data_IF_356666314028
#
_entry.id   IF_356666314028
#
_cell.length_a   1.000
_cell.length_b   1.000
_cell.length_c   1.000
_cell.angle_alpha   90.00
_cell.angle_beta   90.00
_cell.angle_gamma   90.00
#
_symmetry.space_group_name_H-M   'P 1'
#
loop_
_entity.id
_entity.type
_entity.pdbx_description
1 polymer ?
#
# COMPACT_ATOMS: atom_id res chain seq x y z
N UNK A 1 4.48 -6.17 16.29
CA UNK A 1 5.03 -5.48 14.87
C UNK A 1 6.82 -5.01 15.47
N UNK A 2 7.24 -6.17 14.65
CA UNK A 2 8.82 -6.32 14.30
C UNK A 2 9.39 -4.71 14.52
N UNK A 3 9.88 -4.78 15.90
CA UNK A 3 11.23 -3.58 15.64
C UNK A 3 12.82 -4.72 14.85
N UNK A 4 12.99 -4.26 14.33
CA UNK A 4 14.37 -4.69 13.76
C UNK A 4 15.52 -3.81 14.29
N UNK A 5 15.72 -3.97 16.03
CA UNK A 5 16.38 -3.17 16.71
C UNK A 5 17.88 -3.30 16.39
N UNK A 6 18.18 -3.82 15.50
CA UNK A 6 19.84 -4.27 14.93
C UNK A 6 20.14 -3.87 13.72
N UNK A 7 19.03 -3.53 13.12
CA UNK A 7 19.37 -3.12 11.47
C UNK A 7 19.09 -1.43 11.22
N UNK A 8 19.84 -1.02 10.29
CA UNK A 8 19.57 0.57 10.05
C UNK A 8 18.27 0.48 8.98
N UNK A 9 17.24 0.96 9.02
CA UNK A 9 16.05 1.37 8.21
C UNK A 9 16.26 2.39 7.43
N UNK A 10 16.25 2.89 6.28
CA UNK A 10 16.85 3.65 5.07
C UNK A 10 15.12 3.72 4.87
N UNK A 11 14.36 4.88 4.58
CA UNK A 11 13.43 4.74 4.00
C UNK A 11 13.41 6.29 2.64
N UNK A 12 12.73 5.90 1.63
CA UNK A 12 12.99 6.83 0.66
C UNK A 12 11.63 6.99 0.18
N UNK A 13 11.42 8.11 -0.26
CA UNK A 13 9.54 8.44 -0.81
C UNK A 13 9.66 9.46 -2.21
N UNK A 14 9.58 9.04 -2.98
CA UNK A 14 9.19 10.53 -4.20
C UNK A 14 10.13 11.37 -4.38
N UNK A 15 10.51 12.35 -4.04
CA UNK A 15 11.44 13.29 -4.76
C UNK A 15 12.79 12.95 -3.42
N UNK A 16 12.47 12.22 -2.70
CA UNK A 16 13.98 11.75 -2.30
C UNK A 16 14.79 10.45 -2.67
N UNK A 17 14.06 10.08 -3.78
CA UNK A 17 15.15 9.35 -4.89
C UNK A 17 16.23 10.24 -5.64
N UNK A 18 16.57 11.07 -5.93
CA UNK A 18 17.12 11.93 -6.21
C UNK A 18 18.52 11.57 -5.55
N UNK A 19 18.25 11.19 -4.32
CA UNK A 19 19.66 10.59 -3.55
C UNK A 19 19.89 9.18 -3.00
N UNK A 20 19.51 8.95 -4.00
CA UNK A 20 20.03 7.27 -4.31
C UNK A 20 21.10 6.19 -3.74
N UNK A 21 22.08 7.14 -4.59
CA UNK A 21 23.05 6.41 -4.30
C UNK A 21 23.76 7.06 -3.22
N UNK A 22 23.35 8.13 -2.51
CA UNK A 22 23.94 8.27 -1.46
C UNK A 22 23.04 7.48 -0.03
N UNK A 23 21.75 7.07 -0.42
CA UNK A 23 21.58 6.28 0.76
C UNK A 23 21.65 4.83 0.44
N UNK A 24 21.91 3.81 -1.02
CA UNK A 24 22.59 3.07 -0.89
C UNK A 24 24.32 2.81 -0.29
N UNK A 25 24.96 4.11 -0.70
CA UNK A 25 26.05 4.18 0.41
C UNK A 25 26.20 3.58 1.76
N UNK A 26 25.28 4.86 2.30
CA UNK A 26 24.73 4.54 3.72
C UNK A 26 24.25 3.00 4.34
N UNK A 27 23.28 2.38 3.22
CA UNK A 27 23.32 1.52 3.52
C UNK A 27 24.19 -0.03 3.54
N UNK A 28 25.01 0.03 2.75
CA UNK A 28 26.49 -0.56 2.96
C UNK A 28 27.28 -0.52 3.82
N UNK A 29 27.68 0.84 4.54
CA UNK A 29 28.21 1.23 5.49
C UNK A 29 27.61 0.53 6.29
N UNK A 30 26.44 0.76 7.21
CA UNK A 30 25.76 0.89 8.36
C UNK A 30 24.63 -0.78 8.01
N UNK A 31 25.52 -1.67 7.91
CA UNK A 31 24.96 -3.05 7.79
C UNK A 31 24.86 -3.58 9.22
N UNK A 32 23.64 -4.68 9.59
CA UNK A 32 22.89 -4.71 8.70
C UNK A 32 21.62 -4.08 8.89
N UNK A 33 21.51 -3.77 7.45
CA UNK A 33 20.09 -2.45 6.60
C UNK A 33 18.93 -3.09 6.14
N UNK A 34 18.45 -2.51 5.81
CA UNK A 34 17.16 -2.66 5.06
C UNK A 34 16.95 -0.95 4.27
N UNK A 35 17.08 -0.89 3.12
CA UNK A 35 16.52 0.44 2.01
C UNK A 35 15.00 -0.35 1.46
N UNK A 36 14.33 0.54 2.42
CA UNK A 36 13.09 0.75 2.07
C UNK A 36 12.45 1.94 0.88
N UNK A 37 12.29 1.38 -0.55
CA UNK A 37 11.88 2.22 -1.64
C UNK A 37 10.26 2.67 -2.00
N UNK A 38 9.94 3.66 -1.62
CA UNK A 38 8.47 3.82 -1.85
C UNK A 38 7.87 4.24 -3.09
N UNK A 39 6.71 3.80 -3.56
CA UNK A 39 5.95 4.51 -4.65
C UNK A 39 7.39 4.16 -6.26
N UNK A 40 7.86 3.12 -6.61
CA UNK A 40 8.98 3.30 -7.50
C UNK A 40 8.67 3.36 -8.83
N UNK A 41 7.10 3.01 -8.84
CA UNK A 41 6.56 3.20 -10.30
C UNK A 41 6.65 5.02 -10.39
N UNK A 42 6.36 5.63 -9.62
CA UNK A 42 6.75 7.62 -10.16
C UNK A 42 8.32 7.87 -10.64
N UNK A 43 10.08 7.21 -10.22
CA UNK A 43 10.71 7.16 -11.09
C UNK A 43 10.37 5.79 -12.40
N UNK A 44 9.98 4.99 -12.18
CA UNK A 44 9.80 4.41 -13.97
C UNK A 44 9.57 5.25 -14.62
N UNK A 45 7.98 6.20 -14.85
CA UNK A 45 7.04 7.31 -15.09
C UNK A 45 8.01 8.10 -16.09
N UNK A 46 9.19 8.49 -15.67
CA UNK A 46 10.04 10.26 -15.97
C UNK A 46 10.39 10.04 -17.70
N UNK A 47 10.20 8.89 -18.51
CA UNK A 47 10.61 8.74 -19.53
C UNK A 47 9.41 7.67 -20.35
N UNK A 48 10.14 8.28 -22.09
CA UNK A 48 8.56 7.49 -23.05
C UNK A 48 8.52 6.09 -22.58
N UNK A 49 7.49 5.21 -23.12
CA UNK A 49 7.16 3.51 -23.16
C UNK A 49 8.00 2.85 -23.56
N UNK A 50 9.29 3.06 -24.20
CA UNK A 50 10.36 2.40 -24.57
C UNK A 50 11.91 2.83 -24.10
N UNK A 51 11.93 3.94 -22.83
CA UNK A 51 13.29 4.08 -22.66
C UNK A 51 13.25 3.54 -20.78
N UNK A 52 14.41 2.75 -20.26
CA UNK A 52 13.99 2.56 -19.13
C UNK A 52 14.43 4.09 -17.94
N UNK A 53 14.09 4.78 -17.01
CA UNK A 53 14.66 5.89 -16.43
C UNK A 53 15.85 5.56 -15.55
N UNK A 54 17.31 6.51 -16.15
CA UNK A 54 17.65 6.26 -15.22
C UNK A 54 18.91 6.28 -13.58
N UNK A 55 17.40 6.64 -13.00
CA UNK A 55 16.89 6.33 -11.75
C UNK A 55 16.68 4.91 -11.53
N UNK A 56 15.65 4.44 -12.24
CA UNK A 56 15.26 3.08 -11.94
C UNK A 56 16.76 1.90 -12.28
N UNK A 57 17.36 2.84 -13.60
CA UNK A 57 18.32 1.64 -13.57
C UNK A 57 19.45 1.71 -12.59
N UNK A 58 19.93 2.39 -12.04
CA UNK A 58 20.81 2.79 -10.95
C UNK A 58 20.30 2.28 -9.77
N UNK A 59 18.87 2.53 -9.40
CA UNK A 59 18.56 1.35 -8.29
C UNK A 59 18.82 -0.14 -9.00
N UNK A 60 18.45 -0.32 -10.04
CA UNK A 60 18.41 -2.03 -10.26
C UNK A 60 19.65 -2.34 -10.08
N UNK A 61 20.90 -1.42 -10.75
CA UNK A 61 22.00 -1.96 -11.21
C UNK A 61 22.69 -1.95 -9.44
N UNK A 62 22.63 -1.06 -8.46
CA UNK A 62 22.50 -1.08 -7.08
C UNK A 62 22.59 -2.29 -5.86
N UNK A 63 20.74 -2.70 -6.36
CA UNK A 63 20.24 -4.04 -6.23
C UNK A 63 21.35 -5.30 -6.51
N UNK A 64 22.22 -5.44 -8.04
CA UNK A 64 22.68 -6.24 -8.49
C UNK A 64 24.13 -6.16 -8.13
N UNK A 65 24.66 -5.09 -7.62
CA UNK A 65 26.03 -4.42 -7.07
C UNK A 65 26.04 -5.48 -5.51
N UNK A 66 25.04 -5.66 -4.81
CA UNK A 66 25.03 -6.46 -3.45
C UNK A 66 25.30 -7.70 -3.84
N UNK A 67 26.80 -8.44 -3.47
CA UNK A 67 27.41 -9.50 -3.85
C UNK A 67 27.10 -10.27 -2.14
N UNK A 68 27.25 -11.69 -1.78
CA UNK A 68 26.83 -12.43 -1.44
C UNK A 68 27.15 -12.33 0.42
N UNK A 69 28.05 -11.06 0.27
CA UNK A 69 28.92 -10.82 1.74
C UNK A 69 28.28 -9.64 2.25
N UNK A 70 26.80 -8.68 1.42
CA UNK A 70 26.39 -7.81 2.28
C UNK A 70 25.16 -8.20 2.64
N UNK A 71 24.60 -7.45 4.15
CA UNK A 71 23.65 -8.11 4.51
C UNK A 71 22.99 -6.27 4.39
N UNK A 72 22.29 -6.27 3.30
CA UNK A 72 21.12 -5.31 2.86
C UNK A 72 20.46 -5.82 2.05
N UNK A 73 19.15 -5.53 3.01
CA UNK A 73 17.44 -6.09 2.04
C UNK A 73 17.28 -4.69 1.57
N UNK A 74 16.02 -4.93 0.29
CA UNK A 74 15.85 -4.14 -0.40
C UNK A 74 14.27 -4.14 -0.48
N UNK A 75 13.18 -3.04 0.15
CA UNK A 75 11.83 -3.78 -0.03
C UNK A 75 11.26 -2.57 -0.99
N UNK A 76 10.56 -2.63 -1.97
CA UNK A 76 10.04 -2.13 -3.18
C UNK A 76 8.45 -1.74 -3.01
N UNK A 77 8.05 -0.75 -3.00
CA UNK A 77 6.03 -0.84 -3.32
C UNK A 77 6.09 0.31 -4.59
N UNK A 78 5.33 -0.45 -4.81
CA UNK A 78 4.69 -0.12 -6.69
C UNK A 78 3.08 -0.17 -6.31
N UNK A 79 2.50 0.45 -7.45
CA UNK A 79 0.62 0.66 -7.65
C UNK A 79 0.93 -0.05 -8.74
N UNK A 80 1.94 -0.22 -9.63
CA UNK A 80 1.38 -0.76 -11.22
C UNK A 80 3.14 -0.95 -11.87
N UNK A 81 2.71 -2.50 -11.34
CA UNK A 81 3.69 -3.58 -11.40
C UNK A 81 4.12 -3.52 -13.15
N UNK A 82 3.48 -3.21 -13.89
CA UNK A 82 3.47 -3.10 -15.57
C UNK A 82 4.48 -2.45 -15.72
N UNK A 83 4.66 -1.60 -14.96
CA UNK A 83 5.90 -0.28 -15.48
C UNK A 83 7.31 -0.93 -14.76
N UNK A 84 7.16 -1.47 -13.66
CA UNK A 84 8.38 -2.23 -13.28
C UNK A 84 8.70 -3.77 -14.11
N UNK A 85 8.07 -4.16 -14.62
CA UNK A 85 8.22 -5.65 -14.72
C UNK A 85 9.05 -5.68 -16.43
N UNK A 86 8.74 -4.67 -17.25
CA UNK A 86 9.61 -4.57 -17.89
C UNK A 86 11.09 -3.87 -18.08
N UNK A 87 11.29 -3.36 -16.78
CA UNK A 87 12.95 -3.16 -16.22
C UNK A 87 13.13 -4.44 -16.00
N UNK A 88 12.45 -5.37 -15.18
CA UNK A 88 13.05 -6.34 -14.32
C UNK A 88 12.93 -7.64 -15.28
N UNK A 89 12.54 -7.85 -15.99
CA UNK A 89 12.55 -9.01 -16.90
C UNK A 89 13.77 -9.17 -18.10
N UNK A 90 14.47 -7.57 -18.19
CA UNK A 90 15.32 -7.45 -18.72
C UNK A 90 16.97 -8.03 -18.08
N UNK A 91 16.06 -8.23 -16.84
CA UNK A 91 17.81 -8.72 -15.87
C UNK A 91 16.93 -9.94 -14.56
N UNK A 92 16.91 -11.36 -15.04
CA UNK A 92 16.46 -12.18 -14.12
C UNK A 92 17.38 -11.86 -12.86
N UNK A 93 16.94 -12.14 -11.75
CA UNK A 93 17.66 -12.91 -9.97
C UNK A 93 17.76 -11.49 -9.01
N UNK A 94 16.84 -10.42 -9.46
CA UNK A 94 16.98 -9.73 -8.99
C UNK A 94 15.69 -9.64 -7.74
N UNK A 95 14.64 -9.93 -7.61
CA UNK A 95 13.67 -9.85 -7.19
C UNK A 95 13.64 -11.52 -6.33
N UNK A 96 13.60 -11.69 -5.18
CA UNK A 96 14.06 -13.09 -4.63
C UNK A 96 12.70 -13.16 -4.26
N UNK A 97 11.70 -12.42 -3.45
CA UNK A 97 10.05 -12.13 -3.73
C UNK A 97 9.01 -11.19 -3.68
N UNK A 98 8.10 -11.49 -4.47
CA UNK A 98 7.09 -10.53 -5.15
C UNK A 98 6.13 -10.86 -4.64
N UNK A 99 5.18 -10.06 -3.22
CA UNK A 99 3.98 -9.79 -2.91
C UNK A 99 2.58 -9.38 -3.47
N UNK A 100 1.50 -9.70 -3.88
CA UNK A 100 0.34 -9.11 -3.93
C UNK A 100 -0.20 -8.45 -2.78
N UNK A 101 -0.29 -7.59 -2.64
CA UNK A 101 -1.37 -6.77 -1.27
C UNK A 101 -2.72 -6.88 -2.18
N UNK A 102 -3.55 -7.49 -2.03
CA UNK A 102 -4.84 -7.28 -2.36
C UNK A 102 -6.04 -6.72 -1.85
N UNK A 103 -6.77 -6.22 -2.01
CA UNK A 103 -7.90 -5.69 -1.25
C UNK A 103 -8.49 -6.86 0.11
N UNK A 104 -8.64 -6.15 1.27
CA UNK A 104 -8.39 -7.30 2.40
C UNK A 104 -9.75 -7.95 2.25
N UNK A 105 -10.22 -9.27 2.31
CA UNK A 105 -11.05 -10.12 2.77
C UNK A 105 -12.45 -9.49 3.39
N UNK A 106 -13.34 -10.66 3.83
CA UNK A 106 -14.16 -10.10 4.90
C UNK A 106 -13.73 -10.39 6.10
N UNK A 107 -13.17 -11.30 6.40
CA UNK A 107 -12.53 -11.39 7.77
C UNK A 107 -11.43 -10.42 8.34
N UNK A 108 -11.14 -9.96 6.90
CA UNK A 108 -10.09 -9.19 7.30
C UNK A 108 -10.51 -7.56 7.48
N UNK A 109 -11.25 -7.04 6.73
CA UNK A 109 -12.25 -6.00 6.71
C UNK A 109 -13.03 -5.96 8.33
N UNK A 110 -13.55 -7.11 9.19
CA UNK A 110 -13.91 -7.15 10.49
C UNK A 110 -12.32 -7.03 11.57
N UNK A 111 -11.56 -7.57 11.07
CA UNK A 111 -10.28 -7.55 11.96
C UNK A 111 -9.79 -5.83 11.59
N UNK A 112 -9.78 -4.88 10.59
CA UNK A 112 -9.89 -3.77 10.28
C UNK A 112 -10.42 -3.12 11.14
N UNK A 113 -11.83 -3.26 10.92
CA UNK A 113 -12.74 -2.71 11.53
C UNK A 113 -12.74 -2.44 13.72
N UNK A 114 -12.20 -3.47 13.80
CA UNK A 114 -12.36 -3.97 15.36
C UNK A 114 -11.02 -3.13 15.58
N UNK A 115 -9.65 -3.11 14.38
CA UNK A 115 -8.63 -2.54 14.97
C UNK A 115 -8.65 -1.13 15.10
N UNK A 116 -9.58 -0.55 13.99
CA UNK A 116 -9.60 0.96 13.82
C UNK A 116 -10.59 1.65 14.94
N UNK A 117 -11.56 1.06 15.42
CA UNK A 117 -12.74 1.16 16.65
C UNK A 117 -11.43 1.63 17.65
N UNK A 118 -10.40 1.58 18.05
CA UNK A 118 -9.60 2.32 18.68
C UNK A 118 -10.02 1.60 20.37
N UNK A 119 -10.82 0.72 20.86
CA UNK A 119 -10.90 0.11 21.82
C UNK A 119 -12.38 1.06 22.51
N UNK A 120 -13.03 2.07 21.47
CA UNK A 120 -14.34 1.82 21.65
C UNK A 120 -15.31 1.21 21.60
N UNK A 121 -16.09 0.37 22.92
CA UNK A 121 -17.33 -0.51 22.37
C UNK A 121 -18.19 -0.56 20.54
N UNK A 122 -18.25 -1.75 19.93
CA UNK A 122 -19.28 -1.32 18.82
C UNK A 122 -20.36 -2.13 19.77
N UNK A 123 -21.57 -1.34 19.11
CA UNK A 123 -22.80 -2.24 19.87
C UNK A 123 -23.23 -2.61 17.85
N UNK A 124 -22.95 -1.60 16.70
CA UNK A 124 -23.06 -2.13 15.62
C UNK A 124 -23.31 -3.20 15.05
N UNK A 125 -24.33 -4.06 14.52
CA UNK A 125 -23.86 -5.39 13.57
C UNK A 125 -22.66 -5.39 12.65
N UNK A 126 -21.47 -5.45 12.97
CA UNK A 126 -20.21 -5.21 12.27
C UNK A 126 -20.55 -6.23 11.30
N UNK A 127 -21.71 -7.71 10.72
CA UNK A 127 -21.40 -8.27 9.71
C UNK A 127 -22.22 -7.55 9.31
N UNK A 128 -23.28 -6.90 8.74
CA UNK A 128 -23.83 -6.04 8.48
C UNK A 128 -22.75 -4.98 7.20
N UNK A 129 -21.63 -4.30 8.20
CA UNK A 129 -21.11 -3.04 7.69
C UNK A 129 -20.14 -3.98 6.71
N UNK A 130 -19.19 -5.56 7.28
CA UNK A 130 -18.60 -6.55 6.75
C UNK A 130 -19.27 -6.15 5.57
N UNK A 131 -20.40 -6.89 5.48
CA UNK A 131 -20.96 -6.88 3.81
C UNK A 131 -21.24 -5.83 3.05
N UNK A 132 -21.32 -4.63 3.95
CA UNK A 132 -21.45 -3.01 3.53
C UNK A 132 -20.02 -2.69 2.57
N UNK A 133 -19.31 -3.37 2.97
CA UNK A 133 -17.64 -2.90 2.43
C UNK A 133 -17.09 -3.99 1.94
N UNK A 134 -17.51 -4.55 1.17
CA UNK A 134 -16.85 -5.69 -0.21
C UNK A 134 -16.45 -4.61 -0.69
N UNK A 135 -14.90 -4.68 -1.47
CA UNK A 135 -14.38 -4.77 -2.59
C UNK A 135 -13.49 -3.55 -2.28
N UNK A 136 -13.69 -3.25 -0.71
CA UNK A 136 -13.39 -1.75 -0.69
C UNK A 136 -11.55 -2.02 -0.08
N UNK A 137 -10.75 -1.00 -0.33
CA UNK A 137 -9.76 -1.10 0.67
C UNK A 137 -9.29 -1.02 1.98
N UNK A 138 -8.39 -1.25 2.81
CA UNK A 138 -7.82 -1.15 4.07
C UNK A 138 -8.40 -0.21 4.56
N UNK A 139 -7.27 1.07 3.90
CA UNK A 139 -7.44 2.87 3.69
C UNK A 139 -8.95 3.69 3.76
N UNK A 140 -9.79 2.46 3.10
CA UNK A 140 -11.26 3.11 3.14
C UNK A 140 -11.94 2.69 4.74
N UNK A 141 -11.47 1.39 4.49
CA UNK A 141 -12.04 0.92 6.48
C UNK A 141 -11.83 2.25 7.51
N UNK A 142 -10.61 2.60 7.24
CA UNK A 142 -10.14 3.27 8.48
C UNK A 142 -10.18 4.39 8.53
N UNK A 143 -10.97 4.88 7.25
CA UNK A 143 -11.63 6.41 6.83
C UNK A 143 -12.90 6.40 7.38
N UNK A 144 -13.89 5.03 6.82
CA UNK A 144 -14.67 4.73 7.52
C UNK A 144 -15.29 5.26 9.05
N UNK A 145 -13.97 3.89 9.80
CA UNK A 145 -14.38 4.01 11.32
C UNK A 145 -14.06 5.39 12.08
N UNK A 146 -12.73 6.55 11.28
CA UNK A 146 -12.81 7.63 11.20
C UNK A 146 -13.51 8.71 11.89
N UNK A 147 -14.42 8.44 10.35
CA UNK A 147 -16.13 8.98 10.46
C UNK A 147 -16.86 8.83 11.72
N UNK A 148 -17.53 7.45 11.62
CA UNK A 148 -17.92 6.69 12.64
C UNK A 148 -17.64 7.24 14.05
N UNK A 149 -16.60 7.27 14.31
CA UNK A 149 -15.98 7.99 15.53
C UNK A 149 -16.46 8.88 15.78
N UNK A 150 -16.28 9.94 15.09
CA UNK A 150 -16.27 11.58 15.40
C UNK A 150 -18.06 11.63 14.97
N UNK A 151 -18.94 11.23 14.10
CA UNK A 151 -20.53 10.89 14.36
C UNK A 151 -20.86 10.53 16.66
N UNK A 152 -20.21 9.38 16.47
CA UNK A 152 -20.32 9.07 17.82
C UNK A 152 -20.20 10.21 18.91
N UNK A 153 -18.89 10.58 18.81
CA UNK A 153 -18.30 11.99 19.39
C UNK A 153 -19.32 13.04 19.21
N UNK A 154 -19.50 13.16 18.58
CA UNK A 154 -20.67 14.48 17.83
C UNK A 154 -22.22 14.34 18.74
N UNK A 155 -22.35 12.59 18.81
CA UNK A 155 -23.92 12.45 19.49
C UNK A 155 -23.73 12.67 20.67
N UNK A 156 -22.88 12.48 21.20
CA UNK A 156 -21.93 11.88 23.00
C UNK A 156 -22.10 10.34 22.87
N UNK A 157 -21.95 9.80 22.42
CA UNK A 157 -22.17 8.13 22.43
C UNK A 157 -20.90 7.99 22.80
N UNK A 158 -20.64 7.06 23.51
CA UNK A 158 -19.32 5.77 24.03
C UNK A 158 -19.00 5.01 23.36
N UNK A 159 -20.06 4.25 22.62
CA UNK A 159 -20.45 3.03 21.54
C UNK A 159 -20.40 3.76 20.30
N UNK A 160 -19.85 2.48 18.91
CA UNK A 160 -20.14 2.97 18.06
C UNK A 160 -21.68 1.69 17.82
N UNK A 161 -22.35 2.68 17.32
CA UNK A 161 -23.74 2.34 16.59
C UNK A 161 -24.18 2.41 15.04
N UNK A 162 -25.26 1.11 14.65
CA UNK A 162 -26.01 1.20 13.21
C UNK A 162 -25.68 2.38 12.63
N UNK A 163 -26.40 3.64 13.32
CA UNK A 163 -26.69 4.48 13.11
C UNK A 163 -25.10 5.45 12.62
N UNK A 164 -24.33 5.20 13.12
CA UNK A 164 -23.19 5.75 13.05
C UNK A 164 -22.46 5.55 11.75
N UNK A 165 -22.26 4.02 11.64
CA UNK A 165 -21.97 3.83 10.05
C UNK A 165 -22.64 3.82 9.58
N UNK A 166 -23.78 3.47 9.20
CA UNK A 166 -24.84 4.11 8.17
C UNK A 166 -24.96 5.51 7.75
N UNK A 167 -24.60 6.27 8.67
CA UNK A 167 -24.84 8.11 7.92
C UNK A 167 -23.13 8.18 8.01
N UNK A 168 -22.17 7.50 8.05
CA UNK A 168 -20.46 7.46 7.74
C UNK A 168 -20.84 6.77 6.36
N UNK A 169 -21.30 5.71 6.29
CA UNK A 169 -21.52 4.98 5.15
C UNK A 169 -22.02 5.68 3.36
N UNK A 170 -23.30 6.40 4.03
CA UNK A 170 -24.46 7.09 2.61
C UNK A 170 -23.32 8.73 2.29
N UNK A 171 -22.68 9.06 3.36
CA UNK A 171 -21.76 10.21 3.21
C UNK A 171 -20.24 9.82 2.19
N UNK A 172 -19.76 8.70 2.30
CA UNK A 172 -19.06 8.41 1.48
C UNK A 172 -19.17 7.50 0.25
N UNK A 173 -19.79 7.13 0.38
CA UNK A 173 -21.27 6.64 -1.05
C UNK A 173 -21.83 7.74 -2.05
N UNK A 174 -22.23 9.05 -1.78
CA UNK A 174 -22.72 10.11 -1.93
C UNK A 174 -22.10 10.41 -3.42
N UNK A 175 -22.63 11.03 -4.29
CA UNK A 175 -21.94 11.78 -5.68
C UNK A 175 -20.84 13.04 -5.21
N UNK A 176 -20.98 13.65 -4.20
CA UNK A 176 -20.41 14.57 -3.33
C UNK A 176 -19.06 14.26 -3.23
N UNK A 177 -18.42 13.16 -2.89
CA UNK A 177 -17.50 11.86 -2.57
C UNK A 177 -17.06 10.93 -3.30
N UNK A 178 -17.53 11.20 -4.70
CA UNK A 178 -16.69 10.41 -5.95
C UNK A 178 -15.23 10.55 -5.82
N UNK A 179 -14.97 11.42 -5.83
CA UNK A 179 -13.02 11.77 -5.77
C UNK A 179 -12.50 10.78 -4.82
N UNK A 180 -12.94 11.28 -3.25
CA UNK A 180 -12.67 10.34 -1.95
C UNK A 180 -12.62 8.91 -2.11
N UNK A 181 -13.77 8.36 -3.17
CA UNK A 181 -13.92 6.82 -2.88
C UNK A 181 -13.30 6.43 -4.24
N UNK A 182 -12.62 7.19 -5.07
CA UNK A 182 -11.47 7.00 -6.36
C UNK A 182 -10.26 6.72 -5.70
N UNK A 183 -9.81 7.67 -4.79
CA UNK A 183 -8.66 7.88 -4.21
C UNK A 183 -8.75 7.07 -2.87
N UNK A 184 -9.64 6.29 -2.52
CA UNK A 184 -9.43 5.06 -1.02
C UNK A 184 -9.80 3.93 -1.80
N UNK A 185 -9.61 3.75 -3.29
CA UNK A 185 -9.65 2.47 -4.32
C UNK A 185 -11.30 1.41 -4.20
N UNK A 186 -12.33 2.05 -3.64
CA UNK A 186 -13.47 1.99 -3.77
C UNK A 186 -14.65 1.95 -5.01
N UNK A 187 -13.88 2.00 -5.97
CA UNK A 187 -14.38 2.07 -7.16
C UNK A 187 -13.52 1.18 -8.57
N UNK A 188 -12.90 0.09 -7.93
CA UNK A 188 -12.82 -0.52 -8.87
C UNK A 188 -13.36 -2.42 -9.21
N UNK A 189 -14.67 -1.64 -9.76
CA UNK A 189 -15.15 -3.28 -10.28
C UNK A 189 -14.51 -3.62 -11.50
N UNK A 190 -14.35 -4.85 -11.45
CA UNK A 190 -14.71 -5.86 -13.20
C UNK A 190 -13.88 -5.13 -14.38
N UNK A 191 -12.30 -5.16 -15.05
CA UNK A 191 -12.41 -5.70 -15.96
C UNK A 191 -12.28 -7.68 -15.95
N UNK A 192 -12.76 -7.74 -16.66
CA UNK A 192 -12.88 -9.44 -16.71
C UNK A 192 -11.29 -9.81 -17.64
N UNK A 193 -10.93 -10.35 -16.90
CA UNK A 193 -9.32 -11.53 -17.05
C UNK A 193 -9.96 -11.83 -18.79
N UNK A 194 -9.07 -11.66 -20.00
CA UNK A 194 -9.04 -12.28 -20.72
C UNK A 194 -7.86 -12.95 -20.87
N UNK A 195 -8.18 -14.52 -21.12
CA UNK A 195 -7.13 -15.50 -20.58
C UNK A 195 -6.49 -15.28 -22.18
N UNK A 196 -4.68 -14.62 -22.13
CA UNK A 196 -4.47 -14.58 -22.91
C UNK A 196 -3.76 -16.41 -23.04
N UNK A 197 -4.72 -17.08 -24.75
CA UNK A 197 -3.96 -18.12 -24.82
C UNK A 197 -2.79 -18.11 -25.34
N UNK A 198 -1.73 -18.43 -24.79
CA UNK A 198 0.09 -18.87 -25.32
C UNK A 198 -0.41 -20.25 -25.87
N UNK A 199 -0.55 -20.18 -26.94
CA UNK A 199 0.25 -21.08 -28.03
C UNK A 199 2.01 -20.71 -28.16
#
# INVERSE_FOLDING_TARGET
MGRLREHTAILMTGPGMRHLDHAIALARKLQPSIVVIEDVDLIAEDRSQFETSPLLFSLLEAMDGITGEADVSFVLTTNRVDALERALVQRPGRVDLAVEVAPPSAPDRDRLIRLYARNRPIEADVAKVVAATEGVTGAFVKELLRRVILLAIRAGDHALTDEHFDTAFHAMSGDAQALTRALLGAGAEQQERTPSRLC
#
